data_IF_580041344816
#
_entry.id   IF_580041344816
#
_cell.length_a   1.000
_cell.length_b   1.000
_cell.length_c   1.000
_cell.angle_alpha   90.00
_cell.angle_beta   90.00
_cell.angle_gamma   90.00
#
_symmetry.space_group_name_H-M   'P 1'
#
loop_
_entity.id
_entity.type
_entity.pdbx_description
1 polymer ?
#
# COMPACT_ATOMS: atom_id res chain seq x y z
N UNK A 1 9.20 39.05 -5.37
CA UNK A 1 10.07 38.38 -6.23
C UNK A 1 9.36 36.55 -5.51
N UNK A 2 8.47 36.01 -6.54
CA UNK A 2 8.27 34.42 -5.64
C UNK A 2 9.56 33.68 -5.95
N UNK A 3 10.37 32.49 -4.87
CA UNK A 3 11.61 32.65 -5.34
C UNK A 3 10.86 31.00 -5.93
N UNK A 4 10.06 30.30 -6.01
CA UNK A 4 9.48 29.35 -6.55
C UNK A 4 8.68 29.59 -7.68
N UNK A 5 9.40 28.94 -9.29
CA UNK A 5 8.68 29.04 -10.17
C UNK A 5 7.68 28.32 -10.37
N UNK A 6 7.36 27.68 -9.02
CA UNK A 6 6.01 26.59 -9.41
C UNK A 6 5.26 27.00 -8.21
N UNK A 7 3.90 27.19 -8.56
CA UNK A 7 2.45 27.95 -7.85
C UNK A 7 1.78 26.46 -7.81
N UNK A 8 0.51 26.56 -6.95
CA UNK A 8 -0.68 25.79 -7.17
C UNK A 8 -2.05 26.67 -7.18
N UNK A 9 -2.80 25.99 -7.69
CA UNK A 9 -3.83 26.74 -8.24
C UNK A 9 -5.12 26.13 -6.93
N UNK A 10 -5.06 25.18 -5.95
CA UNK A 10 -5.37 24.49 -4.81
C UNK A 10 -4.47 24.12 -3.99
N UNK A 11 -3.71 24.81 -2.89
CA UNK A 11 -2.55 24.39 -2.27
C UNK A 11 -3.41 23.53 -1.10
N UNK A 12 -4.54 23.92 -1.21
CA UNK A 12 -5.10 22.82 0.13
C UNK A 12 -4.94 21.59 -0.24
N UNK A 13 -5.04 21.13 -1.33
CA UNK A 13 -5.05 20.06 -1.76
C UNK A 13 -3.98 18.99 -0.93
N UNK A 14 -2.82 19.46 -1.39
CA UNK A 14 -1.81 18.92 -0.58
C UNK A 14 -1.64 18.15 0.80
N UNK A 15 -2.63 19.48 1.48
CA UNK A 15 -3.08 18.11 3.08
C UNK A 15 -3.30 16.91 2.62
N UNK A 16 -4.27 16.59 1.27
CA UNK A 16 -4.56 15.17 1.26
C UNK A 16 -3.14 14.07 1.15
N UNK A 17 -1.77 14.58 0.94
CA UNK A 17 -0.51 14.22 1.55
C UNK A 17 -0.76 12.93 2.77
N UNK A 18 -1.21 13.83 3.47
CA UNK A 18 -1.57 13.25 5.20
C UNK A 18 -2.59 11.96 4.99
N UNK A 19 -2.88 12.13 4.41
CA UNK A 19 -3.86 10.56 3.71
C UNK A 19 -2.87 9.84 3.36
N UNK A 20 -1.88 9.60 2.92
CA UNK A 20 -0.73 8.76 2.06
C UNK A 20 -0.30 7.72 3.71
N UNK A 21 0.02 8.25 4.88
CA UNK A 21 0.18 7.29 5.93
C UNK A 21 -1.17 6.18 6.01
N UNK A 22 -2.18 7.24 6.14
CA UNK A 22 -3.42 6.48 6.42
C UNK A 22 -4.03 5.25 5.79
N UNK A 23 -3.46 5.74 4.77
CA UNK A 23 -3.51 4.49 3.61
C UNK A 23 -2.94 3.14 3.38
N UNK A 24 -1.07 3.89 3.83
CA UNK A 24 -0.46 2.73 4.42
C UNK A 24 -0.39 1.71 5.69
N UNK A 25 -1.20 2.32 6.59
CA UNK A 25 -1.39 1.98 8.56
C UNK A 25 -2.82 0.86 7.68
N UNK A 26 -3.75 1.51 6.86
CA UNK A 26 -4.50 1.05 6.34
C UNK A 26 -4.24 -0.72 6.13
N UNK A 27 -3.47 -0.50 5.00
CA UNK A 27 -2.63 -1.71 4.27
C UNK A 27 -2.17 -2.61 4.67
N UNK A 28 -1.23 -1.54 5.81
CA UNK A 28 -0.66 -2.94 7.25
C UNK A 28 -1.13 -3.72 7.82
N UNK A 29 -2.90 -3.67 8.15
CA UNK A 29 -3.67 -4.46 8.43
C UNK A 29 -3.46 -5.81 8.17
N UNK A 30 -2.76 -6.79 7.89
CA UNK A 30 -2.15 -7.98 7.58
C UNK A 30 -3.81 -8.52 8.68
N UNK A 31 -4.24 -9.23 8.26
CA UNK A 31 -5.08 -10.35 9.44
C UNK A 31 -4.12 -11.17 10.17
N UNK A 32 -4.42 -11.51 11.25
CA UNK A 32 -3.64 -12.14 12.10
C UNK A 32 -3.76 -13.81 11.37
N UNK A 33 -2.55 -14.06 11.71
CA UNK A 33 -2.39 -15.15 10.20
C UNK A 33 -2.77 -16.62 10.77
N UNK A 34 -3.77 -16.54 9.39
CA UNK A 34 -4.93 -18.29 9.27
C UNK A 34 -4.50 -18.98 10.38
N UNK A 35 -5.28 -19.02 11.53
CA UNK A 35 -4.81 -20.44 12.81
C UNK A 35 -4.95 -21.74 11.76
N UNK A 36 -3.95 -22.56 11.74
CA UNK A 36 -4.04 -23.66 11.24
C UNK A 36 -4.33 -24.88 11.98
N UNK A 37 -5.90 -25.04 11.86
CA UNK A 37 -6.82 -26.03 12.66
C UNK A 37 -6.43 -27.23 11.66
N UNK A 38 -5.54 -28.38 12.72
CA UNK A 38 -4.81 -29.46 13.01
C UNK A 38 -5.64 -30.50 12.34
N UNK A 39 -6.61 -30.49 10.95
CA UNK A 39 -7.38 -31.77 10.71
C UNK A 39 -7.14 -33.27 10.71
N UNK A 40 -6.90 -34.17 11.81
CA UNK A 40 -5.79 -34.75 11.83
C UNK A 40 -6.21 -36.14 10.62
N UNK A 41 -7.07 -36.13 10.36
CA UNK A 41 -7.05 -37.64 8.71
C UNK A 41 -6.53 -37.13 7.96
N UNK A 42 -6.12 -36.14 7.84
CA UNK A 42 -5.33 -35.45 6.44
C UNK A 42 -3.86 -35.37 6.41
N UNK A 43 -3.16 -35.44 7.49
CA UNK A 43 -1.74 -35.89 7.67
C UNK A 43 -1.01 -36.61 7.29
N UNK A 44 -1.86 -37.91 6.86
CA UNK A 44 -1.27 -39.06 6.08
C UNK A 44 -1.09 -38.54 4.35
N UNK A 45 -1.99 -38.24 3.98
CA UNK A 45 -1.98 -37.74 2.59
C UNK A 45 -1.24 -36.40 2.66
N UNK A 46 -1.01 -35.70 3.65
CA UNK A 46 0.02 -34.30 3.50
C UNK A 46 1.75 -34.26 3.76
N UNK A 47 2.15 -35.80 4.14
CA UNK A 47 3.21 -35.84 4.47
C UNK A 47 3.87 -36.42 3.00
N UNK A 48 3.41 -36.43 2.00
CA UNK A 48 3.52 -36.55 0.36
C UNK A 48 3.49 -35.53 -0.45
N UNK A 49 2.71 -34.69 -0.28
CA UNK A 49 2.42 -32.85 -0.95
C UNK A 49 3.26 -32.11 -0.33
N UNK A 50 4.48 -32.29 0.08
CA UNK A 50 4.94 -31.07 1.12
C UNK A 50 5.83 -30.62 0.23
N UNK A 51 4.88 -29.42 -0.66
CA UNK A 51 5.91 -28.00 -1.10
C UNK A 51 4.81 -27.32 -1.72
N UNK A 52 4.20 -27.04 -0.50
CA UNK A 52 3.30 -25.25 -1.19
C UNK A 52 4.04 -24.40 0.12
N UNK A 53 5.26 -23.61 -0.36
CA UNK A 53 5.44 -22.99 -0.06
C UNK A 53 4.41 -21.88 -1.04
N UNK A 54 3.09 -21.54 0.23
CA UNK A 54 2.57 -20.11 -0.21
C UNK A 54 3.24 -19.05 -0.50
N UNK A 55 3.55 -18.05 -0.83
CA UNK A 55 3.78 -16.63 -0.97
C UNK A 55 2.96 -15.71 0.21
N UNK A 56 2.97 -16.39 1.17
CA UNK A 56 2.08 -15.22 2.26
C UNK A 56 2.46 -13.85 2.64
N UNK A 57 3.13 -13.01 1.51
CA UNK A 57 3.39 -11.60 1.97
C UNK A 57 3.52 -11.01 0.81
N UNK A 58 1.91 -10.19 1.03
CA UNK A 58 2.23 -9.32 -0.01
C UNK A 58 3.61 -8.70 -0.23
N UNK A 59 4.00 -8.53 -1.53
CA UNK A 59 5.07 -7.64 -1.64
C UNK A 59 5.09 -6.20 -1.61
N UNK A 60 5.89 -5.70 -0.43
CA UNK A 60 6.50 -4.32 0.01
C UNK A 60 5.98 -2.75 -1.17
N UNK A 61 6.94 -3.87 -2.60
CA UNK A 61 6.77 -2.76 -3.66
C UNK A 61 5.24 -2.47 -4.21
N UNK A 62 4.39 -3.28 -3.82
CA UNK A 62 2.97 -2.85 -4.32
C UNK A 62 2.36 -1.98 -3.24
N UNK A 63 3.07 -2.16 -2.22
CA UNK A 63 2.47 -0.76 -1.25
C UNK A 63 3.19 0.33 -1.63
N UNK A 64 4.85 0.04 -1.99
CA UNK A 64 5.10 1.85 -2.65
C UNK A 64 4.47 2.33 -3.51
N UNK A 65 4.30 1.50 -4.51
CA UNK A 65 3.45 1.31 -5.63
C UNK A 65 2.55 2.11 -5.72
N UNK A 66 1.09 1.91 -4.25
CA UNK A 66 -0.08 2.29 -3.90
C UNK A 66 0.39 3.51 -3.73
N UNK A 67 0.93 3.76 -2.59
CA UNK A 67 1.60 4.92 -2.23
C UNK A 67 1.70 5.85 -3.20
N UNK A 68 2.75 5.81 -4.14
CA UNK A 68 3.18 6.58 -5.56
C UNK A 68 2.09 7.25 -6.16
N UNK A 69 1.41 6.23 -6.23
CA UNK A 69 -0.39 6.68 -7.06
C UNK A 69 -0.69 7.03 -6.61
N UNK A 70 -1.35 7.49 -5.24
CA UNK A 70 -1.62 8.02 -4.50
C UNK A 70 -1.57 9.83 -3.92
N UNK A 71 -0.01 9.46 -4.60
CA UNK A 71 0.47 10.43 -4.18
C UNK A 71 0.53 12.00 -5.62
N UNK A 72 0.75 11.21 -6.88
CA UNK A 72 0.63 11.64 -8.05
C UNK A 72 -0.90 11.90 -8.38
N UNK A 73 -1.69 11.83 -7.80
CA UNK A 73 -3.17 12.09 -7.83
C UNK A 73 -3.84 12.98 -6.55
N UNK A 74 -2.80 13.26 -6.16
CA UNK A 74 -3.15 14.58 -4.63
C UNK A 74 -1.96 15.69 -5.65
N UNK A 75 -0.61 15.55 -6.17
CA UNK A 75 -0.12 16.55 -6.73
C UNK A 75 -0.98 16.70 -8.28
N UNK A 76 -1.38 16.16 -9.11
CA UNK A 76 -2.47 16.30 -10.51
C UNK A 76 -3.55 17.13 -9.41
N UNK A 77 -4.17 17.02 -8.56
CA UNK A 77 -5.35 17.01 -8.25
C UNK A 77 -5.09 19.08 -7.47
N UNK A 78 -4.07 19.56 -7.43
CA UNK A 78 -3.34 20.70 -6.54
C UNK A 78 -2.99 21.44 -7.83
N UNK A 79 -3.32 21.27 -9.14
CA UNK A 79 -3.33 22.55 -10.33
C UNK A 79 -2.27 22.72 -10.45
N UNK A 80 -0.61 22.14 -10.06
CA UNK A 80 0.36 22.50 -10.25
C UNK A 80 0.77 23.54 -11.57
N UNK A 81 0.89 24.91 -11.39
CA UNK A 81 1.29 25.92 -12.62
C UNK A 81 2.54 26.30 -12.06
N UNK A 82 3.26 26.37 -13.78
CA UNK A 82 5.04 26.49 -13.62
C UNK A 82 4.33 27.88 -14.07
N UNK A 83 5.18 28.99 -13.33
CA UNK A 83 5.28 30.26 -13.73
C UNK A 83 6.64 30.69 -14.21
#
# INVERSE_FOLDING_TARGET
MSWLPLSFGAPMVLWGLLALPVIWWLLRFTPPKPQTEIFPPLKILARVLKREETPQQSPWWLTLLRLLMAALIVAALAEPVFN
#
